data_IF_314538338670
#
_entry.id   IF_314538338670
#
_cell.length_a   1.000
_cell.length_b   1.000
_cell.length_c   1.000
_cell.angle_alpha   90.00
_cell.angle_beta   90.00
_cell.angle_gamma   90.00
#
_symmetry.space_group_name_H-M   'P 1'
#
loop_
_entity.id
_entity.type
_entity.pdbx_description
1 polymer ?
#
# COMPACT_ATOMS: atom_id res chain seq x y z
N UNK A 1 -27.60 -6.04 -25.39
CA UNK A 1 -25.71 -5.81 -25.31
C UNK A 1 -25.80 -6.46 -23.86
N UNK A 2 -24.87 -6.90 -23.99
CA UNK A 2 -23.78 -7.76 -23.03
C UNK A 2 -23.35 -6.36 -21.91
N UNK A 3 -23.26 -6.55 -20.78
CA UNK A 3 -23.21 -5.53 -19.81
C UNK A 3 -21.81 -6.50 -18.99
N UNK A 4 -20.56 -5.91 -18.43
CA UNK A 4 -20.06 -6.23 -17.65
C UNK A 4 -19.99 -6.28 -16.48
N UNK A 5 -19.55 -7.97 -15.67
CA UNK A 5 -20.00 -8.01 -14.25
C UNK A 5 -18.65 -8.37 -13.77
N UNK A 6 -17.87 -7.62 -13.04
CA UNK A 6 -16.43 -7.76 -12.04
C UNK A 6 -16.63 -7.58 -10.37
N UNK A 7 -15.39 -8.13 -10.12
CA UNK A 7 -15.01 -8.27 -8.73
C UNK A 7 -13.32 -8.49 -8.41
N UNK A 8 -12.80 -7.19 -8.42
CA UNK A 8 -11.41 -7.68 -8.71
C UNK A 8 -11.23 -7.06 -7.08
N UNK A 9 -10.55 -7.26 -6.26
CA UNK A 9 -10.16 -6.84 -4.77
C UNK A 9 -8.42 -7.26 -4.75
N UNK A 10 -8.01 -6.11 -4.79
CA UNK A 10 -6.28 -5.89 -5.05
C UNK A 10 -5.80 -5.62 -3.13
N UNK A 11 -5.13 -6.16 -3.15
CA UNK A 11 -4.24 -5.47 -1.85
C UNK A 11 -2.94 -4.97 -2.30
N UNK A 12 -2.30 -3.60 -2.18
CA UNK A 12 -0.94 -3.18 -2.01
C UNK A 12 -0.15 -3.30 -1.01
N UNK A 13 1.09 -2.92 -1.38
CA UNK A 13 1.97 -3.14 -0.24
C UNK A 13 2.77 -2.15 -0.99
N UNK A 14 3.72 -1.15 -0.32
CA UNK A 14 5.06 -0.39 -0.47
C UNK A 14 5.60 0.44 0.64
N UNK A 15 6.85 1.07 0.59
CA UNK A 15 7.58 1.01 1.49
C UNK A 15 8.49 2.36 1.15
N UNK A 16 8.47 3.12 2.31
CA UNK A 16 9.40 4.19 2.71
C UNK A 16 10.88 3.75 2.26
N UNK A 17 11.82 5.00 1.59
CA UNK A 17 12.92 4.76 1.18
C UNK A 17 13.73 5.33 1.95
N UNK A 18 13.65 6.32 2.57
CA UNK A 18 14.41 7.00 3.65
C UNK A 18 14.54 6.90 4.76
N UNK A 19 14.99 6.57 5.91
CA UNK A 19 15.07 6.46 7.15
C UNK A 19 14.90 8.00 8.00
N UNK A 20 14.96 9.20 7.64
CA UNK A 20 15.11 10.47 8.04
C UNK A 20 13.36 10.86 7.48
N UNK A 21 12.25 10.09 7.02
CA UNK A 21 11.58 10.19 5.89
C UNK A 21 10.53 9.53 6.16
N UNK A 22 10.37 8.47 7.67
CA UNK A 22 9.53 7.74 8.04
C UNK A 22 8.53 8.46 8.38
N UNK A 23 6.96 7.67 8.40
CA UNK A 23 5.83 7.97 8.33
C UNK A 23 5.23 8.48 10.11
N UNK A 24 5.14 9.85 10.39
CA UNK A 24 4.82 10.06 11.79
C UNK A 24 3.17 9.75 12.35
N UNK A 25 3.32 9.39 13.79
CA UNK A 25 1.91 9.01 14.20
C UNK A 25 1.03 10.36 14.45
N UNK A 26 1.56 11.14 14.37
CA UNK A 26 1.08 13.03 14.07
C UNK A 26 0.28 13.22 12.79
N UNK A 27 0.65 12.21 11.74
CA UNK A 27 0.17 12.95 10.60
C UNK A 27 -0.29 11.73 9.28
N UNK A 28 -0.44 10.18 10.01
CA UNK A 28 -0.47 8.96 9.54
C UNK A 28 -1.57 8.76 9.05
N UNK A 29 -2.93 9.61 9.23
CA UNK A 29 -4.03 9.12 9.40
C UNK A 29 -4.36 10.10 8.19
N UNK A 30 -3.87 11.31 7.96
CA UNK A 30 -4.15 12.68 7.13
C UNK A 30 -3.11 11.85 5.83
N UNK A 31 -2.17 11.20 5.76
CA UNK A 31 -1.56 10.47 5.01
C UNK A 31 -2.49 8.94 4.45
N UNK A 32 -3.08 8.61 4.59
CA UNK A 32 -3.66 7.33 4.33
C UNK A 32 -5.26 8.07 4.20
N UNK A 33 -6.03 9.40 4.44
CA UNK A 33 -7.17 9.62 3.69
C UNK A 33 -6.76 10.26 2.27
N UNK A 34 -5.12 10.69 2.18
CA UNK A 34 -5.22 11.40 0.96
C UNK A 34 -5.01 10.16 0.14
N UNK A 35 -4.34 8.63 0.39
CA UNK A 35 -4.07 7.84 -0.17
C UNK A 35 -5.46 7.28 -0.61
N UNK A 36 -6.34 7.17 0.03
CA UNK A 36 -7.53 6.32 -0.35
C UNK A 36 -8.48 6.97 -1.22
N UNK A 37 -8.19 8.56 -1.17
CA UNK A 37 -8.83 9.30 -1.87
C UNK A 37 -7.87 9.74 -3.52
N UNK A 38 -6.85 9.79 -3.41
CA UNK A 38 -6.15 9.02 -4.70
C UNK A 38 -6.71 7.38 -5.43
N UNK A 39 -6.75 6.72 -4.38
CA UNK A 39 -7.66 5.28 -5.04
C UNK A 39 -8.66 5.50 -5.46
N UNK A 40 -9.46 6.45 -5.17
CA UNK A 40 -11.00 6.34 -5.36
C UNK A 40 -10.83 7.17 -7.16
N UNK A 41 -10.07 8.21 -7.14
CA UNK A 41 -10.06 9.10 -7.92
C UNK A 41 -9.15 8.42 -9.19
N UNK A 42 -9.25 7.54 -9.04
CA UNK A 42 -7.97 6.40 -10.33
C UNK A 42 -9.27 5.26 -10.73
N UNK A 43 -10.28 5.30 -9.92
CA UNK A 43 -11.30 4.06 -10.52
C UNK A 43 -10.72 3.51 -9.69
N UNK A 44 -10.67 3.19 -8.31
CA UNK A 44 -11.01 2.24 -7.76
C UNK A 44 -11.94 2.61 -7.36
N UNK A 45 -12.28 1.66 -5.37
CA UNK A 45 -12.96 2.20 -4.23
C UNK A 45 -12.06 1.32 -3.02
N UNK A 46 -11.42 2.44 -2.30
CA UNK A 46 -10.55 1.96 -1.12
C UNK A 46 -11.78 1.16 -0.29
N UNK A 47 -11.20 0.05 -0.06
CA UNK A 47 -11.63 -0.24 1.57
C UNK A 47 -11.08 -0.12 2.65
N UNK A 48 -9.65 -0.01 2.77
CA UNK A 48 -8.82 0.41 4.08
C UNK A 48 -7.59 0.42 3.58
N UNK A 49 -6.89 1.46 4.24
CA UNK A 49 -5.52 1.82 3.99
C UNK A 49 -5.06 2.31 5.69
N UNK A 50 -3.78 1.74 5.64
CA UNK A 50 -3.29 1.92 6.63
C UNK A 50 -1.83 0.95 6.85
N UNK A 51 -1.08 1.25 8.12
CA UNK A 51 0.18 1.02 8.00
C UNK A 51 1.09 1.18 9.25
N UNK A 52 2.25 1.45 9.39
CA UNK A 52 3.66 1.78 9.88
C UNK A 52 3.97 2.87 9.47
N UNK A 53 5.49 3.47 10.65
CA UNK A 53 6.27 3.81 10.23
C UNK A 53 7.19 3.73 8.94
N UNK A 54 6.93 2.53 8.26
CA UNK A 54 8.18 1.82 7.12
C UNK A 54 7.64 1.83 5.78
N UNK A 55 6.18 1.36 5.62
CA UNK A 55 5.05 0.62 5.18
C UNK A 55 3.47 1.32 5.37
N UNK A 56 3.14 1.17 3.61
CA UNK A 56 1.67 1.01 3.68
C UNK A 56 1.15 0.08 3.56
N UNK A 57 -0.04 -0.29 3.56
CA UNK A 57 -1.24 -1.27 3.12
C UNK A 57 -2.27 -0.42 2.33
N UNK A 58 -3.00 -0.91 1.23
CA UNK A 58 -4.15 -0.25 0.78
C UNK A 58 -4.72 -1.48 0.10
N UNK A 59 -5.79 -1.61 0.46
CA UNK A 59 -6.90 -2.84 0.39
C UNK A 59 -8.41 -2.03 -0.72
N UNK A 60 -8.53 -2.27 -2.09
CA UNK A 60 -9.29 -1.69 -2.73
C UNK A 60 -10.07 -2.20 -3.51
N UNK A 61 -10.97 -2.55 -4.06
CA UNK A 61 -12.00 -2.87 -5.44
C UNK A 61 -11.71 -2.04 -6.32
N UNK A 62 -11.19 -2.69 -7.54
CA UNK A 62 -10.75 -2.14 -8.82
C UNK A 62 -11.34 -2.14 -9.65
N UNK A 63 -11.59 -1.30 -11.14
CA UNK A 63 -12.38 -1.43 -12.02
C UNK A 63 -11.40 -2.19 -13.33
N UNK A 64 -12.00 -3.04 -14.28
CA UNK A 64 -11.02 -3.83 -15.09
C UNK A 64 -10.84 -2.84 -15.96
N UNK A 65 -10.94 -1.67 -15.95
CA UNK A 65 -10.81 -0.82 -17.14
C UNK A 65 -9.08 0.47 -16.44
N UNK A 66 -9.12 -0.22 -14.66
CA UNK A 66 -7.96 0.10 -14.14
C UNK A 66 -6.37 -0.16 -14.66
N UNK A 67 -5.76 0.40 -15.11
CA UNK A 67 -4.40 -0.10 -14.95
C UNK A 67 -3.65 -0.21 -13.28
N UNK A 68 -3.42 -1.38 -12.94
CA UNK A 68 -2.71 -1.41 -11.20
C UNK A 68 -1.23 -0.64 -11.73
N UNK A 69 -0.52 -0.44 -12.92
CA UNK A 69 0.99 0.02 -12.47
C UNK A 69 0.86 1.56 -12.61
N UNK A 70 -0.62 2.23 -13.66
CA UNK A 70 -0.62 3.70 -13.51
C UNK A 70 -0.91 4.06 -11.92
N UNK A 71 -2.17 3.24 -11.96
CA UNK A 71 -3.05 3.55 -9.99
C UNK A 71 -1.49 3.56 -9.52
N UNK A 72 -0.73 2.66 -8.93
CA UNK A 72 0.22 2.58 -8.13
C UNK A 72 1.13 4.13 -8.47
N UNK A 73 1.48 4.12 -9.91
CA UNK A 73 2.31 5.04 -10.22
C UNK A 73 1.63 6.83 -9.46
N UNK A 74 0.44 6.91 -9.68
CA UNK A 74 -0.31 7.84 -9.08
C UNK A 74 -0.14 8.41 -8.02
N UNK A 75 -1.01 7.06 -7.30
CA UNK A 75 -1.32 6.93 -5.96
C UNK A 75 0.24 7.01 -5.19
N UNK A 76 1.24 6.73 -5.40
CA UNK A 76 2.70 6.73 -4.94
C UNK A 76 3.24 8.63 -4.93
N UNK A 77 3.49 8.56 -6.54
CA UNK A 77 3.75 10.16 -6.91
C UNK A 77 3.28 11.34 -6.01
N UNK A 78 1.72 11.40 -5.54
CA UNK A 78 0.82 12.46 -5.41
C UNK A 78 0.49 11.90 -3.84
N UNK A 79 0.69 10.97 -3.00
CA UNK A 79 1.18 10.95 -1.83
C UNK A 79 2.45 11.70 -1.50
N UNK A 80 3.33 11.21 -2.06
CA UNK A 80 5.12 11.45 -1.88
C UNK A 80 4.99 13.42 -2.02
N UNK A 81 3.90 14.04 -2.91
CA UNK A 81 3.87 15.40 -3.56
C UNK A 81 3.35 15.96 -2.35
N UNK A 82 2.17 15.16 -1.84
CA UNK A 82 1.94 15.67 -0.74
C UNK A 82 2.51 15.95 0.44
N UNK A 83 3.13 15.62 0.91
CA UNK A 83 3.96 14.80 2.17
C UNK A 83 5.18 16.18 2.10
N UNK A 84 5.89 16.12 1.08
CA UNK A 84 6.90 17.35 0.93
C UNK A 84 6.44 18.49 0.34
N UNK A 85 4.99 18.99 0.04
CA UNK A 85 4.81 20.23 -0.47
C UNK A 85 4.08 20.83 1.01
N UNK A 86 4.08 20.00 2.17
CA UNK A 86 3.63 20.23 3.25
C UNK A 86 4.66 20.57 4.74
N UNK A 87 5.74 19.77 4.08
CA UNK A 87 7.06 19.89 4.72
C UNK A 87 6.74 19.29 5.68
N UNK A 88 6.49 17.59 5.89
CA UNK A 88 5.92 16.83 7.24
C UNK A 88 7.06 16.07 7.39
N UNK A 89 8.43 15.89 6.65
CA UNK A 89 9.47 15.35 6.70
C UNK A 89 11.07 16.14 6.99
N UNK A 90 12.25 16.32 7.67
CA UNK A 90 12.79 17.22 7.33
C UNK A 90 13.75 17.07 6.36
N UNK A 91 13.75 15.84 5.50
CA UNK A 91 14.23 15.56 4.39
C UNK A 91 13.22 15.31 3.44
N UNK A 92 13.43 15.08 2.33
CA UNK A 92 12.54 14.91 0.76
C UNK A 92 12.27 13.19 1.21
N UNK A 93 10.57 13.00 1.02
CA UNK A 93 10.05 11.96 1.22
C UNK A 93 9.76 11.35 -0.12
N UNK A 94 10.10 9.96 0.05
CA UNK A 94 10.23 8.92 -1.29
C UNK A 94 10.00 7.95 -0.85
N UNK A 95 8.58 7.49 -2.04
CA UNK A 95 8.34 5.66 -1.69
C UNK A 95 9.98 4.85 -2.33
N UNK A 96 10.10 3.87 -1.93
CA UNK A 96 10.61 3.04 -2.46
C UNK A 96 10.33 2.71 -4.11
N UNK A 97 11.12 2.21 -5.03
CA UNK A 97 10.52 1.55 -6.38
C UNK A 97 9.91 0.64 -6.00
N UNK A 98 8.95 -0.17 -6.99
CA UNK A 98 8.00 -1.31 -7.10
C UNK A 98 7.19 -1.03 -6.12
N UNK A 99 6.04 -1.91 -5.90
CA UNK A 99 5.12 -2.30 -5.22
C UNK A 99 4.52 -3.70 -5.12
N UNK A 100 4.06 -4.06 -3.73
CA UNK A 100 3.24 -5.60 -4.01
C UNK A 100 1.99 -5.04 -4.46
N UNK A 101 1.39 -6.07 -5.41
CA UNK A 101 -0.25 -6.21 -5.29
C UNK A 101 -0.66 -7.68 -5.81
N UNK A 102 -1.62 -7.96 -4.83
CA UNK A 102 -1.93 -9.48 -4.68
C UNK A 102 -4.40 -9.29 -4.81
N UNK A 103 -3.98 -10.53 -5.15
CA UNK A 103 -5.68 -10.55 -5.29
C UNK A 103 -6.49 -11.41 -4.51
N UNK A 104 -7.55 -10.92 -3.76
CA UNK A 104 -8.33 -11.20 -3.29
C UNK A 104 -9.93 -11.68 -3.79
N UNK A 105 -10.32 -13.24 -3.03
CA UNK A 105 -12.13 -13.24 -3.16
C UNK A 105 -12.53 -12.70 -2.67
N UNK A 106 -14.00 -12.26 -2.47
CA UNK A 106 -14.96 -11.76 -1.57
C UNK A 106 -14.98 -11.87 -0.82
N UNK A 107 -14.88 -13.57 0.17
CA UNK A 107 -14.90 -14.18 0.94
C UNK A 107 -13.91 -13.97 2.22
N UNK A 108 -12.60 -13.58 1.19
CA UNK A 108 -11.34 -13.20 1.98
C UNK A 108 -11.71 -11.92 2.45
N UNK A 109 -12.14 -10.92 1.90
CA UNK A 109 -12.30 -9.22 2.52
C UNK A 109 -12.30 -8.89 3.66
N UNK A 110 -12.74 -9.76 4.49
CA UNK A 110 -13.43 -9.00 5.73
C UNK A 110 -11.72 -9.53 6.22
N UNK A 111 -11.28 -10.46 6.41
CA UNK A 111 -10.27 -11.31 7.10
C UNK A 111 -9.31 -10.17 6.47
N UNK A 112 -9.03 -9.70 5.51
CA UNK A 112 -7.73 -8.66 4.77
C UNK A 112 -8.45 -7.54 5.39
N UNK A 113 -9.14 -7.04 5.52
CA UNK A 113 -9.74 -5.92 6.55
C UNK A 113 -9.06 -5.92 7.87
N UNK A 114 -9.35 -6.84 8.24
CA UNK A 114 -8.84 -6.98 9.66
C UNK A 114 -7.70 -7.02 10.00
N UNK A 115 -6.62 -8.03 9.07
CA UNK A 115 -4.83 -7.74 9.01
C UNK A 115 -4.43 -6.54 9.15
N UNK A 116 -5.32 -6.04 7.85
CA UNK A 116 -4.60 -4.21 7.26
C UNK A 116 -5.03 -3.25 8.69
N UNK A 117 -6.12 -3.33 9.37
CA UNK A 117 -6.66 -3.21 10.61
C UNK A 117 -5.31 -2.95 11.75
N UNK A 118 -5.20 -4.34 11.81
CA UNK A 118 -3.91 -4.68 12.55
C UNK A 118 -2.49 -4.52 12.93
N UNK A 119 -2.55 -3.96 11.73
CA UNK A 119 -1.44 -3.86 11.27
C UNK A 119 0.03 -2.71 12.72
N UNK A 120 -0.78 -2.29 13.18
CA UNK A 120 0.31 -1.73 14.34
C UNK A 120 0.28 -2.81 15.11
N UNK A 121 -0.30 -3.67 15.48
CA UNK A 121 0.20 -4.82 16.65
C UNK A 121 0.53 -5.66 16.32
N UNK A 122 0.93 -6.01 14.73
CA UNK A 122 1.08 -7.12 14.23
C UNK A 122 2.93 -6.65 13.86
N UNK A 123 2.95 -5.35 13.61
CA UNK A 123 4.56 -5.08 14.19
C UNK A 123 5.10 -4.73 15.29
N UNK A 124 4.20 -4.88 16.04
CA UNK A 124 4.66 -5.23 17.71
C UNK A 124 5.74 -6.89 17.62
N UNK A 125 5.53 -7.55 16.82
CA UNK A 125 6.18 -9.12 16.70
C UNK A 125 6.80 -9.58 15.52
N UNK A 126 6.52 -8.70 14.46
CA UNK A 126 6.99 -9.35 12.95
C UNK A 126 7.62 -8.09 12.34
N UNK A 127 8.72 -7.93 11.87
CA UNK A 127 9.15 -6.85 10.95
C UNK A 127 8.65 -6.81 9.50
N UNK A 128 8.78 -5.37 8.67
CA UNK A 128 8.13 -5.57 7.36
C UNK A 128 8.53 -6.53 6.44
N UNK A 129 9.84 -6.73 6.36
CA UNK A 129 11.15 -7.92 5.47
C UNK A 129 10.73 -9.38 5.83
N UNK A 130 9.68 -9.53 7.10
CA UNK A 130 9.51 -10.80 7.25
C UNK A 130 8.09 -10.99 6.82
N UNK A 131 7.46 -10.13 6.81
CA UNK A 131 6.17 -10.16 6.58
C UNK A 131 5.60 -10.30 5.04
N UNK A 132 6.23 -8.79 4.57
CA UNK A 132 6.16 -8.93 2.78
C UNK A 132 6.99 -10.00 2.20
N UNK A 133 7.98 -10.69 3.07
CA UNK A 133 8.45 -12.35 2.15
C UNK A 133 7.06 -13.23 2.40
N UNK A 134 6.76 -12.86 3.61
CA UNK A 134 5.05 -14.41 4.26
C UNK A 134 4.33 -14.32 2.90
N UNK A 135 3.66 -12.84 2.49
CA UNK A 135 2.84 -12.55 1.39
C UNK A 135 3.50 -13.03 0.64
N UNK A 136 4.74 -12.82 -0.24
CA UNK A 136 5.03 -13.51 -1.31
C UNK A 136 5.26 -14.85 -1.45
N UNK A 137 5.27 -15.82 -0.79
CA UNK A 137 5.49 -16.89 -0.20
C UNK A 137 3.74 -17.73 -0.14
N UNK A 138 3.19 -16.56 0.18
CA UNK A 138 1.20 -17.12 0.75
C UNK A 138 0.90 -17.45 -0.64
N UNK A 139 1.45 -16.09 -1.89
CA UNK A 139 0.77 -15.76 -2.98
C UNK A 139 1.93 -16.51 -4.08
N UNK A 140 2.53 -17.38 -4.06
CA UNK A 140 3.66 -17.92 -4.49
C UNK A 140 3.87 -17.34 -5.76
N UNK A 141 4.23 -16.02 -5.19
CA UNK A 141 5.12 -14.93 -6.07
C UNK A 141 6.47 -15.29 -6.23
N UNK A 142 7.46 -15.54 -7.33
CA UNK A 142 8.33 -15.77 -7.86
C UNK A 142 8.92 -14.29 -7.43
N UNK A 143 10.37 -14.35 -6.39
CA UNK A 143 11.33 -13.05 -5.99
C UNK A 143 12.51 -13.53 -5.90
N UNK A 144 13.65 -12.77 -6.07
CA UNK A 144 14.34 -12.19 -5.89
C UNK A 144 15.19 -11.26 -4.78
N UNK A 145 15.76 -11.97 -3.98
CA UNK A 145 16.03 -11.17 -2.35
C UNK A 145 16.88 -9.92 -2.81
N UNK A 146 17.50 -9.63 -4.16
CA UNK A 146 17.84 -8.06 -4.76
C UNK A 146 16.89 -7.37 -4.98
N UNK A 147 15.67 -7.98 -5.16
CA UNK A 147 14.50 -6.91 -5.78
C UNK A 147 13.30 -6.25 -4.39
N UNK A 148 13.65 -7.17 -3.28
CA UNK A 148 13.01 -6.81 -2.29
C UNK A 148 12.99 -5.38 -1.57
N UNK A 149 12.06 -4.86 -0.95
CA UNK A 149 11.73 -3.79 -0.61
C UNK A 149 13.42 -3.88 0.93
N UNK A 150 14.25 -2.63 1.00
CA UNK A 150 15.10 -2.40 1.82
C UNK A 150 14.81 -1.61 3.20
N UNK A 151 14.98 -2.08 4.02
CA UNK A 151 15.15 -1.64 5.28
C UNK A 151 15.50 0.22 4.89
N UNK A 152 14.44 0.71 5.60
CA UNK A 152 15.31 2.15 5.06
C UNK A 152 16.60 3.11 5.57
N UNK A 153 17.06 3.54 4.49
CA UNK A 153 18.50 3.99 4.64
C UNK A 153 18.74 5.44 4.99
#
# INVERSE_FOLDING_TARGET
MANTYHQIFLHFVFAVKYRKAVIQASWKFSLFGVIGNLINESGGKVIIVNGVEDHVHCFAEVKPAVSVSELMKKVKARSSKYINDHGLTPVRFEWQEGYGAFSYSRSQVKNVYRYIQNQEEHHRKQTFKEEYIGILEDFKVEFEDRFLFQEPV
#
